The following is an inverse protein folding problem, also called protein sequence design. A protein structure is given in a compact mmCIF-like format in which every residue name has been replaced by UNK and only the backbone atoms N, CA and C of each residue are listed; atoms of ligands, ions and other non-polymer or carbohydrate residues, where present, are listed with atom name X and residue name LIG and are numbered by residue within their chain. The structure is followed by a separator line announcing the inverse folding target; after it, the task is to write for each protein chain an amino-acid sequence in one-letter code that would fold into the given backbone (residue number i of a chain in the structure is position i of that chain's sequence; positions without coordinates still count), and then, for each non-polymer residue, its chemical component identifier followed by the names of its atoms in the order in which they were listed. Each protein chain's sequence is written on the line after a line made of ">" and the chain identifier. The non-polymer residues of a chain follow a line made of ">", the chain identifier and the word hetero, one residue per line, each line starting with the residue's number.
data_IF_887555760498
#
_entry.id   IF_887555760498
#
_cell.length_a   1.000
_cell.length_b   1.000
_cell.length_c   1.000
_cell.angle_alpha   90.00
_cell.angle_beta   90.00
_cell.angle_gamma   90.00
#
_symmetry.space_group_name_H-M   'P 1'
#
loop_
_entity.id
_entity.type
_entity.pdbx_description
1 polymer ?
#
# COMPACT_ATOMS: atom_id res chain seq x y z
N UNK A 1 -16.90 51.06 -15.09
CA UNK A 1 -16.85 50.19 -13.90
C UNK A 1 -17.31 48.97 -14.34
N UNK A 2 -18.48 48.54 -15.44
CA UNK A 2 -18.62 46.93 -15.72
C UNK A 2 -17.35 46.33 -16.18
N UNK A 3 -16.54 47.09 -17.02
CA UNK A 3 -15.42 46.47 -17.82
C UNK A 3 -14.26 46.36 -16.55
N UNK A 4 -14.17 47.28 -15.66
CA UNK A 4 -13.21 46.81 -14.58
C UNK A 4 -13.45 45.84 -13.56
N UNK A 5 -14.96 45.55 -13.51
CA UNK A 5 -15.32 44.83 -12.48
C UNK A 5 -14.92 42.82 -13.29
N UNK A 6 -15.02 42.88 -14.55
CA UNK A 6 -14.89 41.74 -15.47
C UNK A 6 -13.36 41.30 -15.33
N UNK A 7 -12.72 42.39 -15.51
CA UNK A 7 -10.63 42.45 -15.10
C UNK A 7 -10.93 41.28 -14.03
N UNK A 8 -11.17 42.14 -12.81
CA UNK A 8 -11.00 41.83 -11.51
C UNK A 8 -11.42 40.19 -11.14
N UNK A 9 -12.49 40.08 -11.68
CA UNK A 9 -12.50 38.70 -11.93
C UNK A 9 -12.18 37.42 -12.51
N UNK A 10 -11.68 38.03 -13.26
CA UNK A 10 -10.83 36.97 -14.76
C UNK A 10 -9.68 37.06 -13.88
N UNK A 11 -9.24 38.10 -13.20
CA UNK A 11 -7.71 38.20 -12.10
C UNK A 11 -7.79 37.33 -11.48
N UNK A 12 -9.07 37.64 -10.39
CA UNK A 12 -9.05 36.43 -9.37
C UNK A 12 -9.64 34.86 -10.00
N UNK A 13 -10.03 34.27 -10.72
CA UNK A 13 -9.94 33.14 -11.01
C UNK A 13 -8.76 32.90 -11.38
N UNK A 14 -7.77 33.40 -12.23
CA UNK A 14 -6.35 32.92 -12.48
C UNK A 14 -5.33 33.07 -11.16
N UNK A 15 -5.49 33.92 -10.67
CA UNK A 15 -4.90 33.69 -9.09
C UNK A 15 -5.51 32.41 -8.46
N UNK A 16 -6.86 31.93 -8.33
CA UNK A 16 -7.10 30.53 -8.00
C UNK A 16 -6.60 29.33 -8.39
N UNK A 17 -6.40 29.36 -9.76
CA UNK A 17 -5.94 27.88 -10.35
C UNK A 17 -4.87 28.26 -10.20
N UNK A 18 -3.61 29.59 -9.83
CA UNK A 18 -2.17 29.13 -9.16
C UNK A 18 -1.96 28.92 -7.93
N UNK A 19 -3.03 28.49 -6.58
CA UNK A 19 -2.53 27.97 -5.23
C UNK A 19 -3.05 26.58 -5.29
N UNK A 20 -3.07 25.84 -6.45
CA UNK A 20 -3.26 24.32 -6.06
C UNK A 20 -2.49 23.37 -6.79
N UNK A 21 -1.82 23.85 -7.78
CA UNK A 21 -0.24 22.89 -8.00
C UNK A 21 0.80 23.00 -6.69
N UNK A 22 0.46 22.54 -5.96
CA UNK A 22 1.73 21.54 -5.10
C UNK A 22 2.78 21.15 -6.12
N UNK A 23 4.10 21.77 -5.78
CA UNK A 23 5.06 20.98 -7.00
C UNK A 23 4.76 19.64 -7.38
N UNK A 24 5.49 18.79 -8.25
CA UNK A 24 5.40 17.24 -8.13
C UNK A 24 6.62 17.06 -6.55
N UNK A 25 7.43 17.56 -6.65
CA UNK A 25 8.20 17.64 -5.64
C UNK A 25 7.54 17.43 -4.39
N UNK A 26 6.66 18.39 -3.95
CA UNK A 26 6.16 18.51 -2.71
C UNK A 26 5.18 17.58 -2.30
N UNK A 27 4.61 16.80 -3.60
CA UNK A 27 3.64 15.85 -3.64
C UNK A 27 4.19 14.57 -3.10
N UNK A 28 5.72 14.46 -4.05
CA UNK A 28 6.26 13.63 -3.38
C UNK A 28 7.11 13.46 -1.99
N UNK A 29 7.71 14.74 -1.67
CA UNK A 29 7.79 14.63 -0.25
C UNK A 29 6.95 14.63 1.13
N UNK A 30 6.09 14.48 0.52
CA UNK A 30 4.55 15.15 1.71
C UNK A 30 3.84 13.57 1.55
N UNK A 31 3.98 12.59 0.26
CA UNK A 31 3.47 11.14 0.67
C UNK A 31 3.70 10.57 1.72
N UNK A 32 3.26 10.03 2.46
CA UNK A 32 3.10 8.94 3.51
C UNK A 32 2.73 7.86 3.51
N UNK A 33 2.78 6.66 3.74
CA UNK A 33 2.08 5.73 4.47
C UNK A 33 0.41 5.86 5.35
N UNK A 34 -0.57 5.84 4.51
CA UNK A 34 -2.04 6.54 5.27
C UNK A 34 -2.13 5.24 5.96
N UNK A 35 -2.79 5.51 7.79
CA UNK A 35 -2.82 4.01 8.67
C UNK A 35 -4.10 3.92 8.15
N UNK A 36 -5.53 4.71 8.20
CA UNK A 36 -6.31 4.45 8.26
C UNK A 36 -7.53 5.58 7.21
N UNK A 37 -8.53 4.74 6.55
CA UNK A 37 -9.20 5.64 6.11
C UNK A 37 -10.59 5.67 6.37
N UNK A 38 -11.24 6.91 5.69
CA UNK A 38 -12.52 7.11 5.53
C UNK A 38 -13.40 6.07 4.66
N UNK A 39 -14.68 5.99 5.00
CA UNK A 39 -15.71 5.36 4.03
C UNK A 39 -16.36 6.23 2.85
N UNK A 40 -15.57 7.38 2.70
CA UNK A 40 -15.48 8.38 1.35
C UNK A 40 -15.12 8.02 0.33
N UNK A 41 -16.28 7.76 -0.52
CA UNK A 41 -16.57 6.77 -1.79
C UNK A 41 -15.04 7.84 -2.41
N UNK A 42 -14.35 7.02 -3.65
CA UNK A 42 -13.60 7.62 -4.25
C UNK A 42 -14.11 7.61 -5.70
N UNK A 43 -14.44 8.92 -6.19
CA UNK A 43 -15.25 8.59 -8.05
C UNK A 43 -14.43 7.99 -8.87
N UNK A 44 -14.89 7.26 -9.50
CA UNK A 44 -14.83 6.97 -11.30
C UNK A 44 -13.83 7.61 -11.92
N UNK A 45 -13.95 8.53 -11.52
CA UNK A 45 -12.93 9.71 -12.91
C UNK A 45 -11.85 10.10 -12.57
N UNK A 46 -11.62 9.64 -10.36
CA UNK A 46 -10.62 10.26 -10.17
C UNK A 46 -9.44 9.03 -10.42
N UNK A 47 -10.25 7.73 -9.99
CA UNK A 47 -9.33 6.06 -10.26
C UNK A 47 -9.07 5.95 -11.73
N UNK A 48 -10.01 6.71 -12.83
CA UNK A 48 -9.41 6.81 -14.16
C UNK A 48 -8.18 7.39 -14.13
N UNK A 49 -8.44 8.56 -13.28
CA UNK A 49 -7.43 9.67 -13.84
C UNK A 49 -5.67 9.08 -13.20
N UNK A 50 -6.24 8.54 -11.61
CA UNK A 50 -4.60 7.61 -11.34
C UNK A 50 -4.69 6.39 -12.56
N UNK A 51 -5.11 5.07 -12.66
CA UNK A 51 -4.92 4.45 -13.65
C UNK A 51 -4.06 5.07 -14.86
N UNK A 52 -4.58 6.37 -15.43
CA UNK A 52 -3.97 6.87 -16.50
C UNK A 52 -2.26 7.03 -16.24
N UNK A 53 -2.37 7.51 -15.05
CA UNK A 53 -0.69 7.79 -14.69
C UNK A 53 0.27 6.72 -14.16
N UNK A 54 -0.38 5.64 -13.99
CA UNK A 54 0.31 4.27 -13.94
C UNK A 54 0.32 4.13 -15.43
N UNK A 55 -0.19 4.10 -16.27
CA UNK A 55 -0.34 3.60 -17.65
C UNK A 55 1.22 4.59 -18.33
N UNK A 56 0.98 5.61 -17.85
CA UNK A 56 1.96 6.62 -18.80
C UNK A 56 3.60 6.41 -18.26
N UNK A 57 3.68 5.49 -17.38
CA UNK A 57 5.23 5.00 -16.66
C UNK A 57 5.55 4.31 -17.91
N UNK A 58 7.67 4.74 -17.83
CA UNK A 58 8.14 3.98 -18.84
C UNK A 58 8.69 2.73 -17.99
N UNK A 59 8.50 1.71 -19.28
CA UNK A 59 9.05 -0.22 -19.17
C UNK A 59 9.88 -0.17 -19.69
N UNK A 60 10.69 -1.35 -19.16
CA UNK A 60 12.00 -1.49 -20.09
C UNK A 60 11.71 -2.01 -21.36
N UNK A 61 12.56 -1.60 -22.72
CA UNK A 61 12.02 -1.81 -24.01
C UNK A 61 10.36 -1.63 -24.19
N UNK A 62 10.06 -0.88 -23.64
CA UNK A 62 8.53 -0.56 -23.87
C UNK A 62 7.38 -1.70 -23.38
N UNK A 63 7.44 -2.96 -22.66
CA UNK A 63 6.90 -4.06 -22.40
C UNK A 63 5.58 -3.94 -22.07
N UNK A 64 5.26 -2.95 -21.28
CA UNK A 64 4.37 -2.55 -20.02
C UNK A 64 3.68 -3.84 -20.07
N UNK A 65 4.33 -4.41 -18.75
CA UNK A 65 4.16 -5.53 -18.23
C UNK A 65 3.23 -5.96 -17.19
N UNK A 66 2.38 -4.51 -17.37
CA UNK A 66 1.72 -4.58 -15.96
C UNK A 66 -0.02 -5.15 -17.05
N UNK A 67 -0.73 -5.07 -15.83
CA UNK A 67 -2.32 -4.94 -15.99
C UNK A 67 -3.04 -4.19 -14.77
N UNK A 68 -3.78 -3.44 -14.67
CA UNK A 68 -4.46 -2.78 -13.35
C UNK A 68 -5.94 -2.74 -13.47
N UNK A 69 -6.09 -3.88 -12.40
CA UNK A 69 -8.09 -3.57 -11.70
C UNK A 69 -7.99 -2.76 -10.66
N UNK A 70 -9.11 -1.48 -10.79
CA UNK A 70 -9.60 -1.04 -9.74
C UNK A 70 -10.62 -1.86 -9.17
N UNK A 71 -10.46 -1.60 -7.60
CA UNK A 71 -11.92 -2.61 -7.37
C UNK A 71 -12.40 -1.49 -6.58
N UNK A 72 -13.78 -0.90 -6.33
CA UNK A 72 -14.49 -1.06 -5.32
C UNK A 72 -15.48 -0.97 -4.71
N UNK A 73 -15.87 -3.00 -5.10
CA UNK A 73 -16.82 -3.73 -4.69
C UNK A 73 -15.70 -4.23 -3.55
N UNK A 74 -16.93 -3.33 -2.36
CA UNK A 74 -16.27 -3.91 -0.90
C UNK A 74 -16.28 -5.92 -0.88
N UNK A 75 -17.49 -6.32 -0.98
CA UNK A 75 -17.76 -7.77 -0.81
C UNK A 75 -16.03 -8.16 -1.62
N UNK A 76 -15.73 -7.98 -2.65
CA UNK A 76 -14.59 -8.60 -3.40
C UNK A 76 -13.82 -8.25 -2.55
N UNK A 77 -13.29 -6.80 -2.31
CA UNK A 77 -12.23 -6.45 -1.51
C UNK A 77 -12.12 -7.36 0.08
N UNK A 78 -13.20 -7.60 0.98
CA UNK A 78 -13.57 -8.57 1.90
C UNK A 78 -12.81 -9.90 1.22
N UNK A 79 -13.51 -10.81 0.14
CA UNK A 79 -13.40 -11.92 0.28
C UNK A 79 -11.52 -12.19 -0.20
N UNK A 80 -10.95 -11.02 -0.93
CA UNK A 80 -9.38 -10.94 -1.20
C UNK A 80 -8.69 -10.68 -0.29
N UNK A 81 -8.89 -10.31 1.35
CA UNK A 81 -8.72 -10.09 2.62
C UNK A 81 -8.89 -11.37 3.35
N UNK A 82 -10.49 -11.71 3.59
CA UNK A 82 -9.91 -12.81 4.58
C UNK A 82 -9.97 -14.15 3.92
N UNK A 83 -9.72 -14.33 2.36
CA UNK A 83 -8.57 -16.10 2.14
C UNK A 83 -7.81 -15.60 2.69
N UNK A 84 -6.96 -15.03 2.80
CA UNK A 84 -5.18 -14.70 2.90
C UNK A 84 -5.35 -14.84 4.62
N UNK A 85 -6.22 -14.89 5.86
CA UNK A 85 -6.12 -14.52 6.77
C UNK A 85 -6.48 -16.14 7.41
N UNK A 86 -6.24 -17.23 7.58
CA UNK A 86 -6.32 -18.36 7.69
C UNK A 86 -5.61 -19.05 9.25
N UNK A 87 -4.79 -17.54 9.63
CA UNK A 87 -4.18 -17.92 10.71
C UNK A 87 -5.83 -17.67 12.14
N UNK A 88 -6.00 -19.07 12.50
CA UNK A 88 -6.80 -19.97 13.26
C UNK A 88 -5.82 -19.85 14.77
N UNK A 89 -5.64 -19.01 15.34
CA UNK A 89 -4.12 -19.32 16.73
C UNK A 89 -5.06 -21.04 16.82
N UNK A 90 -3.76 -21.44 16.78
CA UNK A 90 -4.10 -23.00 17.67
C UNK A 90 -5.05 -22.91 18.83
N UNK A 91 -6.05 -23.49 18.52
CA UNK A 91 -6.57 -23.41 19.95
C UNK A 91 -5.73 -25.19 20.93
N UNK A 92 -5.26 -24.24 21.55
CA UNK A 92 -4.41 -24.88 22.95
C UNK A 92 -4.64 -26.70 23.01
N UNK A 93 -4.11 -26.92 22.02
CA UNK A 93 -3.66 -28.75 22.40
C UNK A 93 -2.20 -28.71 21.72
N UNK A 94 -1.19 -28.45 22.36
CA UNK A 94 -0.26 -28.47 22.58
C UNK A 94 0.13 -30.13 21.64
N UNK A 95 0.97 -30.02 20.31
CA UNK A 95 1.37 -31.47 20.13
C UNK A 95 2.17 -32.16 21.30
N UNK A 96 1.70 -33.46 21.38
CA UNK A 96 2.75 -34.20 21.86
C UNK A 96 3.94 -34.68 20.95
N UNK A 97 5.35 -34.37 21.90
CA UNK A 97 6.32 -34.40 20.87
C UNK A 97 7.44 -33.70 20.83
N UNK A 98 7.41 -32.31 21.35
CA UNK A 98 8.09 -31.45 21.76
C UNK A 98 8.93 -31.91 22.66
N UNK A 99 10.92 -32.07 22.59
CA UNK A 99 11.71 -31.95 23.56
C UNK A 99 11.78 -31.46 24.17
N UNK A 100 11.39 -31.52 25.58
CA UNK A 100 12.01 -31.00 26.67
C UNK A 100 13.41 -30.80 26.62
N UNK A 101 14.13 -29.89 26.03
CA UNK A 101 15.51 -29.59 26.17
C UNK A 101 15.92 -28.18 25.56
N UNK A 102 16.67 -27.50 26.89
CA UNK A 102 17.46 -26.41 25.94
C UNK A 102 18.49 -26.59 25.08
N UNK A 103 18.25 -25.66 23.74
CA UNK A 103 18.48 -25.63 23.16
C UNK A 103 20.50 -25.65 23.70
N UNK A 104 21.83 -26.65 23.40
CA UNK A 104 22.84 -26.23 23.82
C UNK A 104 23.62 -25.36 22.54
N UNK A 105 24.16 -24.34 23.08
CA UNK A 105 24.67 -23.35 21.78
C UNK A 105 24.50 -22.12 21.63
N UNK A 106 24.25 -21.36 23.14
CA UNK A 106 24.08 -19.98 23.22
C UNK A 106 25.21 -19.60 23.17
N UNK A 107 25.78 -18.51 22.86
CA UNK A 107 27.70 -18.00 22.52
C UNK A 107 27.39 -17.13 24.17
N UNK A 108 28.56 -16.79 24.81
CA UNK A 108 29.04 -16.42 25.61
C UNK A 108 29.56 -15.17 25.41
N UNK A 109 28.20 -14.04 25.51
CA UNK A 109 28.37 -12.64 25.19
C UNK A 109 27.61 -11.82 25.18
N UNK A 110 26.17 -12.12 25.53
CA UNK A 110 25.32 -10.75 26.04
C UNK A 110 25.35 -10.06 27.20
N UNK A 111 25.25 -9.08 27.65
CA UNK A 111 25.26 -7.62 28.65
C UNK A 111 24.30 -8.21 29.53
N UNK A 112 25.12 -8.79 30.45
CA UNK A 112 24.34 -8.67 32.16
C UNK A 112 23.08 -7.68 32.18
N UNK A 113 21.37 -8.26 32.39
CA UNK A 113 20.43 -6.77 31.88
C UNK A 113 19.01 -7.63 32.29
N UNK A 114 19.11 -8.62 31.25
CA UNK A 114 17.87 -9.17 31.68
C UNK A 114 17.59 -10.18 32.89
N UNK A 115 16.17 -9.68 33.32
CA UNK A 115 15.65 -10.97 34.88
C UNK A 115 15.28 -12.03 33.99
N UNK A 116 16.50 -13.01 34.54
CA UNK A 116 16.02 -14.40 34.40
C UNK A 116 14.38 -14.68 35.34
N UNK A 117 13.66 -15.37 34.55
CA UNK A 117 12.38 -15.41 35.14
C UNK A 117 11.33 -14.33 34.76
N UNK A 118 10.70 -14.66 33.83
CA UNK A 118 9.67 -14.74 33.16
C UNK A 118 8.92 -16.35 33.38
N UNK A 119 7.99 -16.40 34.68
CA UNK A 119 6.89 -17.96 34.31
C UNK A 119 6.14 -17.86 33.26
N UNK A 120 5.56 -18.90 32.27
CA UNK A 120 5.11 -19.31 31.30
C UNK A 120 3.48 -18.57 31.47
N UNK A 121 3.15 -17.72 31.09
CA UNK A 121 1.95 -17.17 31.38
C UNK A 121 1.96 -16.00 31.01
N UNK A 122 1.27 -15.03 30.21
CA UNK A 122 0.81 -13.44 30.07
C UNK A 122 2.53 -12.85 29.32
N UNK A 123 2.69 -12.97 28.16
CA UNK A 123 3.70 -12.29 27.39
C UNK A 123 1.79 -11.40 27.08
N UNK A 124 2.12 -10.57 26.63
CA UNK A 124 0.92 -9.60 26.51
C UNK A 124 1.18 -9.93 25.18
N UNK A 125 0.38 -10.29 24.31
CA UNK A 125 0.68 -10.26 22.56
C UNK A 125 1.03 -8.82 22.27
N UNK A 126 1.66 -9.16 21.66
CA UNK A 126 2.31 -7.74 20.67
C UNK A 126 1.06 -6.48 20.43
N UNK A 127 0.99 -5.48 20.84
CA UNK A 127 -0.24 -4.71 20.74
C UNK A 127 -1.22 -5.09 19.48
N UNK A 128 -1.64 -5.70 18.91
CA UNK A 128 -2.38 -6.27 17.91
C UNK A 128 -2.74 -4.60 17.41
N UNK A 129 -2.63 -4.29 16.65
CA UNK A 129 -2.52 -2.93 16.18
C UNK A 129 -4.23 -2.14 16.56
N UNK A 130 -3.51 -0.43 17.25
CA UNK A 130 -4.43 -0.22 18.26
C UNK A 130 -5.77 -0.51 17.57
N UNK A 131 -7.00 -0.20 18.53
CA UNK A 131 -8.25 -0.38 17.90
C UNK A 131 -8.95 0.92 16.92
N UNK A 132 -8.71 0.81 16.06
CA UNK A 132 -9.59 1.79 14.92
C UNK A 132 -8.29 1.95 13.76
N UNK A 133 -7.00 1.32 13.77
CA UNK A 133 -6.17 1.63 12.24
C UNK A 133 -7.42 0.96 11.05
N UNK A 134 -7.92 1.04 10.17
CA UNK A 134 -8.68 1.02 9.21
C UNK A 134 -8.21 1.34 7.81
N UNK A 135 -7.23 0.52 7.66
CA UNK A 135 -6.07 0.46 6.16
C UNK A 135 -5.23 -0.97 6.21
N UNK A 136 -6.85 -1.67 6.09
CA UNK A 136 -6.63 -3.35 5.51
C UNK A 136 -7.33 -3.09 3.83
N UNK A 137 -6.95 -4.35 3.14
CA UNK A 137 -7.94 -4.36 1.97
C UNK A 137 -9.33 -4.07 2.11
N UNK A 138 -9.85 -5.02 3.07
CA UNK A 138 -11.24 -4.96 3.41
C UNK A 138 -11.79 -3.13 4.06
N UNK A 139 -11.20 -2.44 4.60
CA UNK A 139 -11.05 -1.63 5.37
C UNK A 139 -11.38 -0.27 3.79
N UNK A 140 -10.48 -0.30 2.85
CA UNK A 140 -10.63 0.90 1.98
C UNK A 140 -11.66 1.16 0.85
N UNK A 141 -11.86 2.17 0.29
CA UNK A 141 -12.85 2.75 -0.29
C UNK A 141 -12.63 2.03 -1.58
N UNK A 142 -11.36 2.14 -2.00
CA UNK A 142 -10.98 1.52 -3.35
C UNK A 142 -9.67 1.34 -3.48
N UNK A 143 -9.26 0.01 -4.36
CA UNK A 143 -8.17 -0.24 -3.95
C UNK A 143 -7.59 -0.82 -5.78
N UNK A 144 -6.37 -0.41 -5.78
CA UNK A 144 -5.75 -0.73 -7.76
C UNK A 144 -4.86 -2.30 -7.19
N UNK A 145 -5.59 -3.20 -7.96
CA UNK A 145 -4.18 -4.52 -7.89
C UNK A 145 -3.69 -4.55 -9.24
N UNK A 146 -2.41 -5.00 -9.01
CA UNK A 146 -1.00 -4.39 -9.68
C UNK A 146 -0.82 -6.02 -9.99
N UNK A 147 -0.88 -5.97 -12.17
CA UNK A 147 -0.61 -7.49 -11.90
C UNK A 147 0.67 -7.30 -12.91
N UNK A 148 1.31 -8.52 -12.88
CA UNK A 148 2.57 -8.42 -13.57
C UNK A 148 2.10 -9.55 -15.21
N UNK A 149 2.62 -9.29 -16.52
CA UNK A 149 3.14 -10.62 -17.29
C UNK A 149 3.39 -11.33 -16.94
N UNK A 150 3.40 -12.76 -16.73
CA UNK A 150 4.23 -13.61 -16.64
C UNK A 150 5.12 -14.05 -18.48
N UNK A 151 4.63 -13.14 -19.22
CA UNK A 151 5.35 -13.62 -20.57
C UNK A 151 6.09 -12.40 -20.75
N UNK A 152 6.16 -11.47 -19.88
CA UNK A 152 6.72 -9.91 -20.58
C UNK A 152 8.11 -10.76 -20.44
N UNK A 153 8.81 -10.24 -21.47
CA UNK A 153 10.37 -9.91 -22.06
C UNK A 153 10.86 -8.74 -21.46
N UNK A 154 10.28 -7.96 -20.48
CA UNK A 154 11.33 -6.77 -19.30
C UNK A 154 11.88 -7.88 -18.27
N UNK A 155 13.26 -7.19 -18.56
CA UNK A 155 14.24 -8.02 -17.56
C UNK A 155 13.83 -8.21 -15.86
N UNK A 156 13.13 -7.10 -15.80
CA UNK A 156 12.49 -7.18 -14.51
C UNK A 156 10.76 -6.36 -14.31
N UNK A 157 10.08 -6.96 -14.71
CA UNK A 157 8.48 -6.72 -14.61
C UNK A 157 7.91 -6.18 -13.07
N UNK A 158 8.86 -6.73 -12.21
CA UNK A 158 7.86 -6.64 -11.10
C UNK A 158 8.82 -5.13 -10.88
N UNK A 159 10.03 -4.49 -11.43
CA UNK A 159 10.42 -3.79 -11.31
C UNK A 159 9.66 -2.16 -11.89
N UNK A 160 9.03 -2.65 -13.17
CA UNK A 160 8.44 -1.81 -14.35
C UNK A 160 6.77 -1.69 -13.55
N UNK A 161 6.15 -2.47 -12.90
CA UNK A 161 5.10 -2.74 -12.14
C UNK A 161 5.76 -1.53 -11.18
N UNK A 162 6.84 -1.80 -10.51
CA UNK A 162 6.60 -0.47 -8.97
C UNK A 162 6.65 0.57 -9.59
N UNK A 163 7.45 1.24 -10.54
CA UNK A 163 7.40 2.66 -11.09
C UNK A 163 6.05 2.77 -11.26
N UNK A 164 4.84 2.33 -12.06
CA UNK A 164 3.86 2.44 -12.40
C UNK A 164 2.83 2.59 -11.46
N UNK A 165 3.39 2.05 -9.92
CA UNK A 165 2.58 1.87 -8.74
C UNK A 165 3.16 3.24 -8.36
N UNK A 166 4.57 3.79 -7.98
CA UNK A 166 4.92 5.00 -7.75
C UNK A 166 4.13 6.23 -8.69
N UNK A 167 3.72 5.71 -9.76
CA UNK A 167 3.16 7.36 -10.51
C UNK A 167 1.23 7.15 -10.11
N UNK A 168 1.22 6.26 -9.55
CA UNK A 168 -0.36 5.82 -9.14
C UNK A 168 -0.54 6.66 -7.62
N UNK A 169 0.64 6.01 -7.24
CA UNK A 169 0.72 7.07 -5.22
C UNK A 169 0.54 8.78 -5.82
N UNK A 170 1.72 9.03 -6.80
CA UNK A 170 1.54 10.36 -7.05
C UNK A 170 0.10 11.05 -7.46
N UNK A 171 -0.46 10.24 -8.39
CA UNK A 171 -1.36 11.12 -8.79
C UNK A 171 -2.92 11.04 -7.70
N UNK A 172 -2.88 9.85 -6.86
CA UNK A 172 -3.87 9.94 -5.78
C UNK A 172 -3.44 10.82 -4.63
N UNK A 173 -1.86 10.86 -4.18
CA UNK A 173 -1.81 12.13 -3.75
C UNK A 173 -2.16 13.44 -3.86
N UNK A 174 -2.10 13.90 -5.32
CA UNK A 174 -2.12 15.14 -6.04
C UNK A 174 -3.60 15.35 -5.78
N UNK A 175 -4.18 14.18 -6.20
CA UNK A 175 -5.90 14.28 -5.85
C UNK A 175 -6.42 14.48 -4.45
N UNK A 176 -5.22 14.73 -3.55
CA UNK A 176 -5.78 14.80 -1.83
C UNK A 176 -5.99 13.43 -0.97
N UNK A 177 -6.21 12.07 -1.95
CA UNK A 177 -6.20 11.02 -1.13
C UNK A 177 -5.05 10.17 -0.44
N UNK A 178 -5.23 9.63 0.67
CA UNK A 178 -4.36 9.04 1.24
C UNK A 178 -4.12 7.54 0.26
N UNK A 179 -2.99 7.12 0.87
CA UNK A 179 -2.16 5.72 0.14
C UNK A 179 -1.88 5.12 0.98
N UNK A 180 -2.07 4.01 0.74
CA UNK A 180 -1.01 2.69 1.22
C UNK A 180 -0.64 1.12 0.04
N UNK A 181 0.84 1.40 0.10
CA UNK A 181 1.16 -0.05 -0.95
C UNK A 181 1.00 -1.39 0.09
N UNK A 182 0.62 -2.72 -0.31
CA UNK A 182 0.33 -3.54 0.71
C UNK A 182 0.54 -4.47 -0.57
N UNK A 183 1.16 -5.77 0.30
CA UNK A 183 1.73 -6.86 -0.31
C UNK A 183 0.70 -8.20 0.12
N UNK A 184 0.53 -8.40 1.37
CA UNK A 184 -0.18 -9.48 1.68
C UNK A 184 -0.94 -9.90 0.88
N UNK A 185 -2.12 -9.81 0.50
CA UNK A 185 -3.25 -10.01 -0.61
C UNK A 185 -2.82 -10.60 -1.97
N UNK A 186 -1.28 -9.85 -1.98
CA UNK A 186 -1.44 -10.85 -3.44
C UNK A 186 -0.97 -12.46 -2.70
N UNK A 187 -0.93 -13.04 -1.96
CA UNK A 187 -0.81 -14.90 -1.66
C UNK A 187 -2.00 -14.71 -2.01
N UNK A 188 -3.33 -14.42 -1.20
CA UNK A 188 -4.60 -14.71 -1.74
C UNK A 188 -4.81 -14.62 -3.32
N UNK A 189 -4.62 -13.53 -3.82
CA UNK A 189 -4.21 -13.42 -5.46
C UNK A 189 -3.67 -14.54 -6.44
N UNK A 190 -2.78 -14.86 -5.96
CA UNK A 190 -1.90 -15.85 -6.53
C UNK A 190 -1.79 -17.43 -5.87
N UNK A 191 -2.77 -17.84 -5.04
CA UNK A 191 -2.81 -18.88 -4.20
C UNK A 191 -3.93 -19.89 -5.30
N UNK A 192 -4.33 -20.71 -4.43
CA UNK A 192 -5.51 -21.43 -4.81
C UNK A 192 -6.83 -21.68 -5.56
N UNK A 193 -6.98 -20.32 -4.74
CA UNK A 193 -8.46 -19.58 -5.77
C UNK A 193 -7.61 -18.61 -6.64
N UNK A 194 -6.82 -18.42 -7.19
CA UNK A 194 -6.32 -17.82 -8.69
C UNK A 194 -6.51 -17.91 -9.54
N UNK A 195 -7.93 -18.62 -10.45
CA UNK A 195 -8.03 -18.71 -11.74
C UNK A 195 -9.29 -18.13 -11.44
N UNK A 196 -10.00 -18.44 -10.52
CA UNK A 196 -11.44 -18.06 -10.03
C UNK A 196 -11.75 -16.76 -9.68
N UNK A 197 -10.72 -16.37 -9.06
CA UNK A 197 -10.05 -14.46 -8.91
C UNK A 197 -9.88 -13.82 -9.88
N UNK A 198 -9.06 -14.23 -11.46
CA UNK A 198 -8.58 -13.82 -11.85
C UNK A 198 -9.69 -14.03 -13.10
N UNK A 199 -10.33 -14.66 -13.08
CA UNK A 199 -12.04 -14.74 -13.90
C UNK A 199 -13.02 -13.54 -13.27
N UNK A 200 -13.22 -13.65 -11.90
CA UNK A 200 -13.61 -12.61 -10.90
C UNK A 200 -13.85 -10.82 -11.47
N UNK A 201 -12.26 -11.20 -11.41
CA UNK A 201 -11.62 -9.33 -11.97
C UNK A 201 -11.19 -9.42 -13.21
N UNK A 202 -11.55 -10.09 -14.35
CA UNK A 202 -11.51 -10.38 -15.82
C UNK A 202 -9.70 -10.04 -15.96
N UNK A 203 -9.10 -10.48 -15.38
CA UNK A 203 -7.66 -10.63 -15.25
C UNK A 203 -7.38 -11.84 -15.98
N UNK A 204 -6.24 -11.78 -17.24
CA UNK A 204 -5.98 -13.45 -17.40
C UNK A 204 -5.02 -14.39 -16.40
N UNK A 205 -5.57 -15.60 -16.46
CA UNK A 205 -4.48 -16.21 -15.34
C UNK A 205 -2.97 -16.47 -15.41
N UNK A 206 -2.38 -15.97 -16.56
CA UNK A 206 -1.13 -16.22 -16.91
C UNK A 206 -0.25 -15.12 -15.91
N UNK A 207 -1.36 -14.27 -15.50
CA UNK A 207 -0.72 -12.75 -14.52
C UNK A 207 -0.43 -13.39 -13.17
N UNK A 208 0.36 -12.37 -12.68
CA UNK A 208 0.28 -12.56 -11.42
C UNK A 208 0.46 -11.33 -10.61
N UNK A 209 -0.54 -11.16 -9.47
CA UNK A 209 -0.70 -10.08 -8.48
C UNK A 209 0.42 -9.64 -7.85
N UNK A 210 1.13 -8.37 -8.16
CA UNK A 210 3.12 -7.80 -7.24
C UNK A 210 2.81 -6.94 -5.98
N UNK A 211 1.12 -6.11 -6.11
CA UNK A 211 0.94 -5.01 -4.86
C UNK A 211 -0.30 -5.03 -4.97
N UNK A 212 -0.92 -4.49 -4.25
CA UNK A 212 -2.50 -3.53 -4.23
C UNK A 212 -2.18 -2.27 -3.70
N UNK A 213 -2.36 -1.08 -4.22
CA UNK A 213 -2.18 -0.06 -3.69
C UNK A 213 -3.70 0.25 -3.33
N UNK A 214 -4.04 0.68 -1.85
CA UNK A 214 -5.24 1.33 -0.95
C UNK A 214 -5.41 2.60 -1.42
N UNK A 215 -6.43 3.00 -1.57
CA UNK A 215 -6.93 4.38 -2.23
C UNK A 215 -8.15 4.94 -1.02
N UNK A 216 -7.56 6.18 -0.73
CA UNK A 216 -9.59 7.09 0.19
C UNK A 216 -8.82 7.87 1.01
N UNK A 217 -9.69 8.91 1.67
CA UNK A 217 -9.64 9.53 2.30
C UNK A 217 -8.90 9.55 3.54
N UNK A 218 -8.00 9.83 4.18
CA UNK A 218 -7.26 9.87 5.11
C UNK A 218 -8.34 9.99 6.33
N UNK A 219 -8.33 8.78 7.39
CA UNK A 219 -8.61 9.35 8.64
C UNK A 219 -8.14 10.43 9.61
N UNK A 220 -7.67 11.44 9.53
CA UNK A 220 -7.05 12.18 10.03
C UNK A 220 -6.87 12.27 11.83
N UNK A 221 -8.39 11.48 12.16
CA UNK A 221 -8.09 11.15 13.65
C UNK A 221 -7.06 10.31 14.25
N UNK A 222 -7.01 9.42 13.32
CA UNK A 222 -6.02 7.62 13.89
C UNK A 222 -4.88 8.15 12.73
N UNK A 223 -4.58 9.05 11.85
CA UNK A 223 -3.56 8.99 11.00
C UNK A 223 -2.30 9.71 11.55
N UNK A 224 -1.92 9.30 12.82
CA UNK A 224 -0.53 10.02 13.44
C UNK A 224 0.14 9.60 12.92
N UNK A 225 1.13 10.15 12.96
CA UNK A 225 2.56 9.58 12.04
C UNK A 225 3.03 8.59 13.01
N UNK A 226 3.44 7.71 12.56
CA UNK A 226 3.89 6.14 12.54
C UNK A 226 5.17 5.57 12.31
N UNK A 227 5.89 4.92 12.83
CA UNK A 227 7.07 4.58 12.39
C UNK A 227 7.46 4.22 10.60
N UNK A 228 6.44 3.66 10.12
CA UNK A 228 6.08 3.57 8.67
C UNK A 228 5.99 4.42 7.36
N UNK A 229 5.99 5.83 8.63
CA UNK A 229 5.94 7.29 7.40
C UNK A 229 7.56 7.53 7.65
N UNK A 230 8.56 7.06 8.78
CA UNK A 230 9.98 7.50 9.30
C UNK A 230 10.73 7.27 7.89
N UNK A 231 11.28 8.03 7.66
CA UNK A 231 12.69 7.84 6.37
C UNK A 231 14.14 7.81 6.48
N UNK A 232 15.19 7.18 6.15
CA UNK A 232 16.48 7.36 6.64
C UNK A 232 17.03 8.54 6.18
N UNK A 233 18.26 9.36 6.56
CA UNK A 233 18.45 10.63 6.08
C UNK A 233 19.05 9.98 4.71
N UNK A 234 19.62 11.33 3.75
CA UNK A 234 20.17 11.23 2.83
C UNK A 234 21.19 10.86 2.76
N UNK A 235 22.22 11.37 3.96
CA UNK A 235 23.69 10.69 4.36
C UNK A 235 23.75 9.41 4.46
N UNK A 236 22.95 8.75 5.30
CA UNK A 236 22.86 7.02 5.12
C UNK A 236 22.42 6.62 4.16
N UNK A 237 21.92 6.77 3.02
CA UNK A 237 21.29 6.33 1.82
C UNK A 237 21.64 7.02 0.29
N UNK A 238 22.46 7.40 0.20
CA UNK A 238 23.08 8.24 -0.82
C UNK A 238 24.42 8.58 -0.81
N UNK A 239 24.83 8.47 -1.71
CA UNK A 239 26.97 9.47 -2.19
C UNK A 239 26.74 10.61 -2.98
N UNK A 240 27.41 11.58 -3.19
CA UNK A 240 27.87 12.50 -4.20
C UNK A 240 28.93 11.94 -4.70
N UNK A 241 29.34 11.70 -5.81
CA UNK A 241 30.17 11.63 -6.47
C UNK A 241 30.70 12.37 -7.12
N UNK A 242 31.62 13.83 -7.23
CA UNK A 242 31.75 15.35 -7.93
C UNK A 242 33.01 15.08 -8.73
#
# INVERSE_FOLDING_TARGET
>A
MKRFMGIILVLMLMLASAAYADSAIDVILSTGTTQAFTDEVVPAEDLETILRAGLSTESAINQQPWFFVAVTNQDVMKEIAGSGMGFTPPTGEKPEGFPEGKPEGVPEGMPEGMPAGAPNGDMPAPPMGGSGAKASLGDSPAAIIIYKSGESKSPDASFDCGLATQNMVIAASSLGYGVKIVSSPTRTLNGENHDTLCEKLGVDPSMQAVAVLLIGKADSGVDAASSATTRESLESKSSMIQ
#
